data_IF_076102610219
#
_entry.id   IF_076102610219
#
_cell.length_a   1.000
_cell.length_b   1.000
_cell.length_c   1.000
_cell.angle_alpha   90.00
_cell.angle_beta   90.00
_cell.angle_gamma   90.00
#
_symmetry.space_group_name_H-M   'P 1'
#
loop_
_entity.id
_entity.type
_entity.pdbx_description
1 polymer ?
#
# COMPACT_ATOMS: atom_id res chain seq x y z
N UNK A 1 -8.41 25.11 -23.18
CA UNK A 1 -8.12 25.35 -21.51
C UNK A 1 -9.22 24.34 -21.01
N UNK A 2 -8.69 23.61 -20.13
CA UNK A 2 -9.96 23.25 -19.35
C UNK A 2 -9.97 23.73 -17.75
N UNK A 3 -11.08 23.52 -17.40
CA UNK A 3 -11.75 24.14 -16.01
C UNK A 3 -10.66 23.79 -14.59
N UNK A 4 -10.25 24.35 -13.63
CA UNK A 4 -9.14 23.75 -12.46
C UNK A 4 -10.55 22.92 -11.92
N UNK A 5 -9.37 21.48 -11.77
CA UNK A 5 -9.91 20.61 -11.17
C UNK A 5 -10.28 20.48 -9.46
N UNK A 6 -9.40 21.17 -8.86
CA UNK A 6 -9.66 22.23 -7.76
C UNK A 6 -10.82 23.57 -7.09
N UNK A 7 -11.60 23.33 -7.03
CA UNK A 7 -12.79 24.33 -6.46
C UNK A 7 -12.36 25.28 -5.43
N UNK A 8 -11.78 24.82 -4.61
CA UNK A 8 -11.49 25.75 -3.13
C UNK A 8 -10.04 25.14 -2.53
N UNK A 9 -10.03 24.77 -1.53
CA UNK A 9 -8.88 24.71 -0.75
C UNK A 9 -7.75 23.99 -1.65
N UNK A 10 -6.74 23.75 -1.43
CA UNK A 10 -5.43 22.81 -1.63
C UNK A 10 -4.76 22.45 -0.62
N UNK A 11 -4.35 20.87 -0.45
CA UNK A 11 -3.20 20.93 0.40
C UNK A 11 -2.34 20.12 0.14
N UNK A 12 -0.68 20.38 0.95
CA UNK A 12 0.15 18.92 0.42
C UNK A 12 1.29 18.75 1.55
N UNK A 13 1.15 17.65 2.03
CA UNK A 13 2.23 17.53 2.82
C UNK A 13 3.60 16.93 2.78
N UNK A 14 4.67 17.33 3.33
CA UNK A 14 5.75 17.17 2.83
C UNK A 14 6.14 16.57 4.52
N UNK A 15 7.58 15.59 3.83
CA UNK A 15 8.33 15.14 5.15
C UNK A 15 9.70 15.22 4.92
N UNK A 16 10.35 14.98 6.17
CA UNK A 16 11.58 15.13 6.20
C UNK A 16 12.41 14.09 4.77
N UNK A 17 13.26 14.17 4.24
CA UNK A 17 13.96 13.92 3.28
C UNK A 17 13.48 13.20 2.25
N UNK A 18 12.02 13.49 1.85
CA UNK A 18 11.41 13.62 0.34
C UNK A 18 11.79 15.03 -0.35
N UNK A 19 11.58 15.12 -1.29
CA UNK A 19 12.66 15.87 -2.28
C UNK A 19 10.95 17.17 -2.82
N UNK A 20 9.92 16.42 -2.41
CA UNK A 20 8.70 16.79 -2.94
C UNK A 20 7.36 16.70 -2.47
N UNK A 21 6.22 16.95 -2.07
CA UNK A 21 5.24 16.92 -1.62
C UNK A 21 5.01 14.97 -1.46
N UNK A 22 4.32 14.78 -0.83
CA UNK A 22 4.20 12.75 -0.40
C UNK A 22 2.70 12.67 -0.59
N UNK A 23 1.69 13.63 -0.01
CA UNK A 23 0.43 13.87 -0.44
C UNK A 23 0.13 14.70 -0.79
N UNK A 24 -1.09 15.33 -1.60
CA UNK A 24 -1.86 16.35 -2.10
C UNK A 24 -3.13 15.84 -2.32
N UNK A 25 -4.09 17.19 -1.99
CA UNK A 25 -5.53 17.12 -1.94
C UNK A 25 -5.88 18.41 -1.80
N UNK A 26 -6.88 18.32 -1.88
CA UNK A 26 -8.56 19.47 -1.90
C UNK A 26 -9.80 19.44 -2.35
N UNK A 27 -10.46 20.61 -2.35
CA UNK A 27 -12.09 20.51 -2.57
C UNK A 27 -11.79 20.41 -3.87
N UNK A 28 -13.15 19.40 -4.88
CA UNK A 28 -13.15 19.61 -5.88
C UNK A 28 -15.34 19.07 -6.20
N UNK A 29 -15.69 19.81 -5.48
CA UNK A 29 -17.21 19.34 -6.25
C UNK A 29 -17.66 19.78 -7.37
N UNK A 30 -16.79 20.10 -7.99
CA UNK A 30 -17.54 19.82 -9.35
C UNK A 30 -17.69 18.39 -10.52
N UNK A 31 -16.53 17.51 -9.62
CA UNK A 31 -16.15 16.14 -9.79
C UNK A 31 -17.33 15.00 -10.01
N UNK A 32 -18.30 15.50 -8.81
CA UNK A 32 -19.43 14.37 -8.66
C UNK A 32 -20.42 15.05 -9.58
N UNK A 33 -20.65 15.91 -10.39
CA UNK A 33 -21.32 16.92 -11.25
C UNK A 33 -21.54 16.17 -12.60
N UNK A 34 -20.28 15.72 -12.90
CA UNK A 34 -19.61 14.63 -14.58
C UNK A 34 -20.27 13.95 -14.22
N UNK A 35 -20.87 13.01 -12.86
CA UNK A 35 -22.07 11.54 -13.36
C UNK A 35 -23.26 11.61 -12.62
N UNK A 36 -23.82 12.97 -12.72
CA UNK A 36 -25.09 13.32 -12.81
C UNK A 36 -25.59 13.82 -10.81
N UNK A 37 -24.26 14.23 -10.02
CA UNK A 37 -24.73 13.98 -9.13
C UNK A 37 -24.08 15.30 -8.49
N UNK A 38 -24.86 16.79 -7.87
CA UNK A 38 -23.70 17.90 -7.61
C UNK A 38 -24.16 17.62 -5.76
N UNK A 39 -22.65 17.46 -5.58
CA UNK A 39 -22.58 17.34 -4.07
C UNK A 39 -20.54 18.04 -3.76
N UNK A 40 -21.10 18.80 -2.66
CA UNK A 40 -19.05 18.54 -2.07
C UNK A 40 -18.67 17.72 -1.78
N UNK A 41 -16.99 17.95 -2.26
CA UNK A 41 -16.61 17.04 -2.52
C UNK A 41 -15.15 17.36 -2.39
N UNK A 42 -14.05 16.77 -1.27
CA UNK A 42 -12.70 17.05 -0.83
C UNK A 42 -12.44 15.33 -0.30
N UNK A 43 -10.65 15.94 -0.32
CA UNK A 43 -10.12 14.18 -0.68
C UNK A 43 -8.68 14.88 -0.59
N UNK A 44 -7.90 13.90 -0.51
CA UNK A 44 -6.06 13.99 -0.45
C UNK A 44 -6.30 11.87 -1.28
N UNK A 45 -4.59 12.32 -1.37
CA UNK A 45 -3.92 11.18 -2.20
C UNK A 45 -2.32 10.78 -1.72
N UNK A 46 -1.78 9.55 -1.31
CA UNK A 46 -0.79 9.87 -0.84
C UNK A 46 0.07 9.05 -2.22
N UNK A 47 1.60 9.26 -2.09
CA UNK A 47 2.30 8.97 -3.32
C UNK A 47 3.05 8.08 -2.41
N UNK A 48 2.67 6.63 -2.40
CA UNK A 48 3.37 5.61 -1.83
C UNK A 48 4.79 5.47 -2.37
N UNK A 49 4.82 5.29 -3.47
CA UNK A 49 6.70 5.13 -3.92
C UNK A 49 7.59 6.29 -3.35
N UNK A 50 7.15 7.44 -2.78
CA UNK A 50 7.76 8.78 -2.28
C UNK A 50 7.68 8.35 -0.46
N UNK A 51 7.02 7.66 -0.10
CA UNK A 51 6.96 7.10 1.22
C UNK A 51 7.93 6.14 1.73
N UNK A 52 7.79 5.14 0.81
CA UNK A 52 8.12 3.83 0.94
C UNK A 52 9.59 3.74 1.30
N UNK A 53 10.28 4.59 0.79
CA UNK A 53 11.92 4.60 1.25
C UNK A 53 12.48 5.43 2.37
N UNK A 54 11.39 5.89 2.64
CA UNK A 54 11.17 6.82 3.85
C UNK A 54 11.16 6.26 4.82
N UNK A 55 9.92 5.33 4.94
CA UNK A 55 9.59 4.18 6.20
C UNK A 55 10.17 3.28 6.78
N UNK A 56 10.78 3.34 7.98
CA UNK A 56 10.93 1.92 8.63
C UNK A 56 10.46 0.94 9.09
N UNK A 57 8.99 1.29 9.01
CA UNK A 57 8.31 0.13 8.53
C UNK A 57 8.57 -0.82 7.40
N UNK A 58 8.97 -0.41 6.55
CA UNK A 58 9.43 -1.45 5.18
C UNK A 58 10.20 -1.89 5.25
N UNK A 59 11.58 -1.53 6.28
CA UNK A 59 12.76 -2.31 6.55
C UNK A 59 13.03 -3.57 7.46
N UNK A 60 11.55 -3.42 9.00
CA UNK A 60 11.14 -4.08 9.48
C UNK A 60 10.14 -5.26 9.19
N UNK A 61 9.49 -4.93 8.31
CA UNK A 61 8.58 -5.89 7.35
C UNK A 61 9.27 -7.10 5.95
N UNK A 62 10.62 -6.46 5.47
CA UNK A 62 11.15 -7.54 4.73
C UNK A 62 12.23 -8.33 5.10
N UNK A 63 12.53 -8.46 6.28
CA UNK A 63 13.55 -8.53 7.39
C UNK A 63 12.59 -9.88 8.37
N UNK A 64 11.57 -10.14 8.22
CA UNK A 64 11.06 -10.26 9.76
C UNK A 64 10.04 -12.50 9.46
N UNK A 65 10.76 -12.73 8.21
CA UNK A 65 9.88 -14.33 7.94
C UNK A 65 11.04 -15.02 6.54
N UNK A 66 11.84 -15.51 7.82
CA UNK A 66 12.80 -16.39 6.71
C UNK A 66 11.97 -17.51 6.67
N UNK A 67 11.88 -17.93 4.79
CA UNK A 67 11.27 -18.99 4.08
C UNK A 67 12.10 -20.50 5.28
N UNK A 68 11.09 -21.06 5.94
CA UNK A 68 11.85 -22.59 6.18
C UNK A 68 11.09 -23.70 4.86
N UNK A 69 11.81 -25.08 4.92
CA UNK A 69 11.78 -25.70 4.13
C UNK A 69 10.77 -26.58 4.59
N UNK A 70 9.66 -27.42 3.92
CA UNK A 70 8.60 -28.46 4.07
C UNK A 70 9.84 -29.72 4.56
N UNK A 71 9.98 -30.82 5.18
CA UNK A 71 10.38 -31.88 5.56
C UNK A 71 9.03 -33.00 5.12
N UNK A 72 10.49 -34.25 4.41
CA UNK A 72 9.26 -35.45 4.20
C UNK A 72 10.36 -35.83 2.91
N UNK A 73 10.11 -37.18 2.79
CA UNK A 73 10.81 -37.71 1.73
C UNK A 73 10.28 -37.89 0.15
N UNK A 74 8.84 -37.53 0.24
CA UNK A 74 7.94 -37.36 -1.15
C UNK A 74 7.23 -35.91 -1.02
N UNK A 75 6.64 -36.07 -1.96
CA UNK A 75 6.08 -34.80 -2.42
C UNK A 75 4.58 -34.74 -1.60
N UNK A 76 3.95 -35.74 -0.85
CA UNK A 76 2.83 -35.66 -0.52
C UNK A 76 2.80 -35.64 1.61
N UNK A 77 4.31 -36.29 1.33
CA UNK A 77 4.73 -35.30 3.18
C UNK A 77 5.31 -34.08 3.24
N UNK A 78 5.44 -34.10 2.41
CA UNK A 78 6.23 -32.10 2.26
C UNK A 78 5.24 -31.11 2.20
N UNK A 79 3.90 -31.92 1.01
CA UNK A 79 2.95 -31.14 1.27
C UNK A 79 1.86 -31.00 2.31
N UNK A 80 2.37 -31.88 3.28
CA UNK A 80 1.48 -31.90 4.46
C UNK A 80 2.01 -31.19 5.50
N UNK A 81 3.07 -31.30 5.79
CA UNK A 81 4.21 -30.53 6.87
C UNK A 81 3.76 -29.08 6.43
N UNK A 82 4.37 -28.73 5.04
CA UNK A 82 4.33 -27.25 4.76
C UNK A 82 2.75 -26.66 5.26
N UNK A 83 1.79 -27.57 4.94
CA UNK A 83 0.62 -26.98 5.52
C UNK A 83 0.13 -26.99 6.88
N UNK A 84 0.57 -27.36 7.61
CA UNK A 84 0.65 -27.66 9.09
C UNK A 84 1.26 -26.21 9.74
N UNK A 85 2.77 -25.75 9.15
CA UNK A 85 3.81 -25.06 8.92
C UNK A 85 3.19 -23.50 9.13
N UNK A 86 2.32 -23.29 7.56
CA UNK A 86 1.50 -22.56 7.66
C UNK A 86 0.83 -22.10 8.36
N UNK A 87 -0.43 -22.97 8.53
CA UNK A 87 -1.12 -22.80 9.67
C UNK A 87 -1.14 -22.05 11.09
N UNK A 88 0.66 -22.33 11.45
CA UNK A 88 1.31 -21.62 12.39
C UNK A 88 1.66 -20.54 12.35
N UNK A 89 1.27 -19.42 10.94
CA UNK A 89 1.86 -18.41 10.63
C UNK A 89 3.32 -18.56 9.52
N UNK A 90 3.72 -19.82 10.02
CA UNK A 90 5.26 -20.25 8.86
C UNK A 90 4.85 -19.56 7.65
N UNK A 91 6.12 -18.72 6.65
CA UNK A 91 6.24 -19.17 5.33
C UNK A 91 7.35 -20.25 5.57
N UNK A 92 6.80 -21.03 4.77
CA UNK A 92 7.24 -22.22 4.00
C UNK A 92 7.47 -22.73 2.90
N UNK A 93 8.07 -22.84 1.95
CA UNK A 93 8.45 -23.31 0.50
C UNK A 93 8.39 -24.89 0.57
N UNK A 94 7.94 -25.21 -0.53
CA UNK A 94 8.03 -27.01 -0.81
C UNK A 94 9.04 -27.02 -1.45
N UNK A 95 10.26 -27.73 -1.86
CA UNK A 95 11.14 -28.83 -2.43
C UNK A 95 10.81 -29.74 -3.18
#
# INVERSE_FOLDING_TARGET
>A
GGMPYYTGFTVKAYVEGANSAVASGGRYDSLLGSFGSSAPAAGFSLMMRKIEPLSTYAADAAEKAPISLAEGLDFSSRYKDAGEKRKKGGRVAIS
#
